data_IF_204276199958
#
_entry.id   IF_204276199958
#
_cell.length_a   1.000
_cell.length_b   1.000
_cell.length_c   1.000
_cell.angle_alpha   90.00
_cell.angle_beta   90.00
_cell.angle_gamma   90.00
#
_symmetry.space_group_name_H-M   'P 1'
#
loop_
_entity.id
_entity.type
_entity.pdbx_description
1 polymer ?
#
# COMPACT_ATOMS: atom_id res chain seq x y z
N UNK A 1 53.59 16.05 -23.19
CA UNK A 1 54.62 17.17 -24.60
C UNK A 1 54.40 15.40 -25.56
N UNK A 2 53.75 16.52 -26.64
CA UNK A 2 54.12 16.63 -27.50
C UNK A 2 55.29 16.40 -28.52
N UNK A 3 54.88 15.01 -29.60
CA UNK A 3 55.52 15.42 -31.41
C UNK A 3 56.51 15.05 -31.57
N UNK A 4 56.60 14.65 -32.90
CA UNK A 4 55.78 14.86 -34.21
C UNK A 4 56.79 13.95 -35.25
N UNK A 5 55.87 13.49 -36.32
CA UNK A 5 56.21 13.42 -37.30
C UNK A 5 57.58 12.61 -38.44
N UNK A 6 57.65 12.39 -39.47
CA UNK A 6 57.42 12.35 -40.73
C UNK A 6 57.82 10.82 -41.63
N UNK A 7 56.52 10.59 -42.44
CA UNK A 7 56.70 10.73 -43.82
C UNK A 7 57.74 10.19 -44.80
N UNK A 8 57.94 9.12 -45.43
CA UNK A 8 58.21 9.47 -47.26
C UNK A 8 57.92 7.97 -47.43
N UNK A 9 57.67 8.07 -49.05
CA UNK A 9 57.19 6.75 -49.85
C UNK A 9 57.61 7.75 -51.50
N UNK A 10 57.51 7.24 -52.81
CA UNK A 10 57.76 6.00 -53.27
C UNK A 10 59.21 6.11 -54.32
N UNK A 11 59.35 5.41 -55.66
CA UNK A 11 58.41 5.51 -56.77
C UNK A 11 58.22 4.22 -57.35
N UNK A 12 57.14 3.67 -58.40
CA UNK A 12 56.86 3.59 -59.86
C UNK A 12 57.54 2.66 -60.41
N UNK A 13 57.02 1.51 -61.67
CA UNK A 13 55.80 1.84 -62.35
C UNK A 13 55.89 0.60 -63.33
N UNK A 14 54.98 -0.16 -63.78
CA UNK A 14 54.43 -0.05 -65.30
C UNK A 14 53.30 -1.47 -65.35
N UNK A 15 52.46 -1.77 -66.24
CA UNK A 15 51.13 -1.10 -66.52
C UNK A 15 50.87 -2.13 -67.79
N UNK A 16 49.80 -1.99 -67.84
CA UNK A 16 48.60 -2.82 -68.93
C UNK A 16 47.50 -3.27 -68.86
N UNK A 17 46.78 -2.49 -69.82
CA UNK A 17 45.39 -2.74 -68.91
C UNK A 17 44.03 -3.40 -69.90
N UNK A 18 43.03 -3.61 -69.60
CA UNK A 18 41.69 -3.03 -70.68
C UNK A 18 40.49 -3.31 -69.45
N UNK A 19 39.64 -2.11 -69.79
CA UNK A 19 37.84 -2.31 -69.40
C UNK A 19 37.12 -3.13 -68.63
N UNK A 20 36.39 -3.15 -67.59
CA UNK A 20 34.92 -2.11 -67.70
C UNK A 20 34.97 -1.86 -66.16
N UNK A 21 33.64 -0.86 -66.43
CA UNK A 21 33.43 -0.05 -65.02
C UNK A 21 31.67 -0.33 -64.89
N UNK A 22 31.87 -1.08 -63.60
CA UNK A 22 30.22 -1.11 -62.81
C UNK A 22 30.55 -0.71 -61.31
N UNK A 23 29.96 -0.40 -60.88
CA UNK A 23 30.02 0.66 -59.22
C UNK A 23 29.42 -0.30 -58.29
N UNK A 24 30.74 -0.76 -57.24
CA UNK A 24 30.07 -1.62 -55.88
C UNK A 24 28.84 -0.57 -55.10
N UNK A 25 28.13 -1.67 -54.40
CA UNK A 25 26.94 -1.12 -54.12
C UNK A 25 26.43 -2.62 -53.09
N UNK A 26 26.56 -2.23 -51.83
CA UNK A 26 26.65 -3.48 -50.83
C UNK A 26 26.02 -4.05 -50.96
N UNK A 27 26.44 -5.70 -50.28
CA UNK A 27 25.75 -7.21 -50.72
C UNK A 27 24.67 -7.35 -49.58
N UNK A 28 23.72 -7.75 -50.18
CA UNK A 28 22.18 -8.53 -49.47
C UNK A 28 22.45 -8.95 -47.86
N UNK A 29 21.83 -8.89 -46.84
CA UNK A 29 21.56 -10.06 -45.93
C UNK A 29 20.57 -10.39 -46.49
N UNK A 30 20.01 -11.64 -46.19
CA UNK A 30 18.79 -12.63 -45.83
C UNK A 30 17.94 -12.55 -44.64
N UNK A 31 16.67 -12.58 -44.50
CA UNK A 31 15.32 -12.01 -43.91
C UNK A 31 15.51 -13.02 -42.69
N UNK A 32 15.46 -12.45 -41.35
CA UNK A 32 14.41 -12.82 -40.11
C UNK A 32 13.31 -12.93 -40.15
N UNK A 33 12.68 -14.01 -39.89
CA UNK A 33 11.66 -14.46 -39.42
C UNK A 33 11.25 -13.26 -38.15
N UNK A 34 10.55 -12.22 -38.15
CA UNK A 34 9.19 -11.02 -37.60
C UNK A 34 8.06 -12.13 -36.96
N UNK A 35 9.14 -13.19 -35.67
CA UNK A 35 7.91 -13.40 -34.93
C UNK A 35 7.18 -12.16 -33.99
N UNK A 36 5.89 -11.84 -34.65
CA UNK A 36 4.99 -10.83 -34.00
C UNK A 36 5.39 -10.76 -32.34
N UNK A 37 5.89 -9.71 -32.16
CA UNK A 37 5.63 -9.57 -30.97
C UNK A 37 4.56 -9.09 -30.51
N UNK A 38 3.75 -9.79 -29.85
CA UNK A 38 2.30 -9.08 -29.23
C UNK A 38 2.57 -7.99 -28.31
N UNK A 39 2.88 -7.34 -28.52
CA UNK A 39 3.03 -5.81 -27.33
C UNK A 39 1.08 -5.76 -26.80
N UNK A 40 0.83 -6.32 -26.36
CA UNK A 40 -0.64 -6.18 -25.85
C UNK A 40 -0.18 -5.13 -24.83
N UNK A 41 -0.55 -3.78 -25.27
CA UNK A 41 -1.10 -2.69 -24.17
C UNK A 41 -2.40 -2.97 -23.36
N UNK A 42 -2.55 -4.09 -22.86
CA UNK A 42 -3.79 -3.51 -21.86
C UNK A 42 -3.10 -3.28 -20.67
N UNK A 43 -4.00 -2.22 -20.46
CA UNK A 43 -3.86 -1.43 -19.05
C UNK A 43 -4.02 -2.71 -17.98
N UNK A 44 -2.97 -3.34 -17.46
CA UNK A 44 -2.92 -3.94 -16.47
C UNK A 44 -4.01 -4.35 -15.47
N UNK A 45 -4.94 -2.88 -14.61
CA UNK A 45 -5.48 -2.82 -14.17
C UNK A 45 -6.28 -1.54 -14.52
N UNK A 46 -7.60 -1.97 -15.02
CA UNK A 46 -8.73 -1.06 -14.95
C UNK A 46 -8.96 -0.21 -13.90
N UNK A 47 -8.98 1.17 -13.60
CA UNK A 47 -9.39 1.68 -12.43
C UNK A 47 -8.77 2.19 -10.88
N UNK A 48 -7.78 1.93 -11.32
CA UNK A 48 -6.53 1.62 -10.66
C UNK A 48 -5.08 3.30 -10.51
N UNK A 49 -4.87 3.50 -10.07
CA UNK A 49 -3.25 4.00 -10.37
C UNK A 49 -1.99 3.26 -10.30
N UNK A 50 -0.87 2.58 -11.28
CA UNK A 50 0.07 2.44 -11.34
C UNK A 50 0.86 3.28 -10.51
N UNK A 51 1.64 2.60 -9.57
CA UNK A 51 2.84 3.35 -8.90
C UNK A 51 3.75 2.99 -8.99
N UNK A 52 3.99 1.14 -9.26
CA UNK A 52 4.91 0.54 -9.85
C UNK A 52 4.76 -0.53 -10.30
N UNK A 53 5.76 -1.25 -10.73
CA UNK A 53 5.05 -1.92 -11.62
C UNK A 53 5.64 -4.19 -11.78
N UNK A 54 6.68 -3.85 -11.26
CA UNK A 54 7.33 -5.08 -10.69
C UNK A 54 7.88 -4.52 -9.26
N UNK A 55 7.37 -5.25 -7.91
CA UNK A 55 6.11 -5.99 -7.62
C UNK A 55 4.76 -4.89 -7.93
N UNK A 56 4.27 -4.93 -8.07
CA UNK A 56 2.66 -4.54 -8.48
C UNK A 56 2.19 -4.17 -7.50
N UNK A 57 2.39 -2.41 -7.44
CA UNK A 57 1.69 -1.41 -6.72
C UNK A 57 0.97 -0.54 -6.73
N UNK A 58 -0.63 -0.66 -6.44
CA UNK A 58 -1.40 0.11 -7.19
C UNK A 58 -2.29 0.86 -6.39
N UNK A 59 -2.63 2.34 -6.67
CA UNK A 59 -2.97 3.09 -6.30
C UNK A 59 -4.84 3.05 -6.26
N UNK A 60 -5.46 2.94 -5.05
CA UNK A 60 -6.98 3.34 -5.30
C UNK A 60 -6.87 4.83 -5.76
N UNK A 61 -7.82 5.79 -6.83
CA UNK A 61 -7.87 6.99 -7.20
C UNK A 61 -8.98 7.41 -6.50
N UNK A 62 -8.27 8.28 -5.59
CA UNK A 62 -9.02 8.64 -4.34
C UNK A 62 -10.19 9.81 -4.33
N UNK A 63 -9.90 10.40 -5.62
CA UNK A 63 -10.69 11.44 -6.25
C UNK A 63 -11.72 10.47 -6.42
N UNK A 64 -12.02 9.97 -6.82
CA UNK A 64 -13.46 8.71 -7.36
C UNK A 64 -14.14 8.31 -6.53
N UNK A 65 -13.72 8.25 -5.01
CA UNK A 65 -14.96 8.26 -3.62
C UNK A 65 -16.33 8.42 -4.14
N UNK A 66 -16.96 7.57 -3.68
CA UNK A 66 -17.73 7.78 -4.18
C UNK A 66 -19.72 7.03 -2.86
N UNK A 67 -18.52 6.25 -2.18
CA UNK A 67 -19.24 5.65 -1.13
C UNK A 67 -18.69 5.05 -0.16
N UNK A 68 -19.42 4.37 0.89
CA UNK A 68 -18.23 3.82 2.26
C UNK A 68 -17.65 2.40 1.89
N UNK A 69 -17.80 1.56 0.82
CA UNK A 69 -17.48 0.44 0.73
C UNK A 69 -16.52 0.82 -0.74
N UNK A 70 -15.27 0.17 -0.52
CA UNK A 70 -14.34 0.83 -2.03
C UNK A 70 -14.82 -0.30 -3.00
N UNK A 71 -15.20 -0.60 -4.20
CA UNK A 71 -15.17 -1.36 -5.11
C UNK A 71 -14.16 -2.32 -5.61
N UNK A 72 -13.78 -3.31 -5.31
CA UNK A 72 -12.82 -4.17 -5.61
C UNK A 72 -11.65 -4.02 -6.43
N UNK A 73 -12.20 -3.56 -7.63
CA UNK A 73 -11.87 -3.17 -8.98
C UNK A 73 -10.92 -1.75 -8.61
N UNK A 74 -11.17 -0.79 -7.98
CA UNK A 74 -10.35 0.27 -7.33
C UNK A 74 -9.63 0.13 -5.80
N UNK A 75 -10.00 -1.35 -5.09
CA UNK A 75 -8.59 -1.31 -4.09
C UNK A 75 -7.47 -1.23 -4.16
N UNK A 76 -6.84 -0.46 -3.22
CA UNK A 76 -5.35 -0.81 -3.71
C UNK A 76 -4.63 -2.09 -3.61
N UNK A 77 -3.30 -1.97 -4.42
CA UNK A 77 -2.68 -3.00 -4.47
C UNK A 77 -1.16 -3.12 -3.46
N UNK A 78 -0.51 -3.89 -2.48
CA UNK A 78 0.55 -2.95 -2.45
C UNK A 78 1.22 -4.69 -2.38
N UNK A 79 1.95 -4.99 -2.88
CA UNK A 79 3.13 -5.92 -3.15
C UNK A 79 4.44 -6.15 -2.63
N UNK A 80 5.73 -6.95 -1.87
CA UNK A 80 6.77 -6.70 -1.75
C UNK A 80 8.07 -7.30 -2.70
N UNK A 81 7.18 -8.60 -2.95
CA UNK A 81 7.44 -9.47 -3.96
C UNK A 81 6.77 -10.44 -4.95
N UNK A 82 7.48 -10.50 -6.04
CA UNK A 82 6.20 -11.51 -6.76
C UNK A 82 5.20 -11.96 -6.64
N UNK A 83 3.91 -11.79 -7.20
CA UNK A 83 2.56 -12.31 -6.44
C UNK A 83 2.51 -14.18 -6.74
N UNK A 84 2.83 -15.04 -6.08
CA UNK A 84 2.78 -16.44 -5.76
C UNK A 84 1.68 -16.50 -6.63
N UNK A 85 1.49 -17.83 -7.15
CA UNK A 85 0.42 -18.46 -8.12
C UNK A 85 0.14 -19.30 -7.63
N UNK A 86 -1.19 -19.29 -6.04
CA UNK A 86 -1.54 -19.99 -5.34
C UNK A 86 -2.85 -20.82 -6.18
N UNK A 87 -2.82 -21.91 -6.09
CA UNK A 87 -4.26 -23.12 -6.39
C UNK A 87 -5.02 -23.30 -5.23
N UNK A 88 -6.08 -23.44 -5.01
CA UNK A 88 -7.37 -23.20 -3.75
C UNK A 88 -7.24 -24.83 -3.74
N UNK A 89 -6.58 -25.64 -4.38
CA UNK A 89 -6.68 -27.23 -4.42
C UNK A 89 -5.50 -27.67 -3.67
N UNK A 90 -4.41 -26.92 -3.72
CA UNK A 90 -3.21 -26.99 -2.97
C UNK A 90 -2.66 -26.39 -1.87
N UNK A 91 -3.39 -25.77 -1.61
CA UNK A 91 -3.43 -24.54 -0.47
C UNK A 91 -3.47 -25.26 0.51
N UNK A 92 -2.52 -24.72 1.45
CA UNK A 92 -2.08 -25.51 2.81
C UNK A 92 -2.20 -24.40 3.86
N UNK A 93 -2.81 -24.15 5.11
CA UNK A 93 -2.76 -23.11 6.21
C UNK A 93 -1.95 -24.03 7.48
N UNK A 94 -0.59 -24.09 7.72
CA UNK A 94 0.22 -24.20 8.51
C UNK A 94 -0.04 -23.68 10.10
N UNK A 95 -0.66 -24.20 11.43
CA UNK A 95 -0.55 -23.44 12.75
C UNK A 95 0.34 -24.63 13.15
N UNK A 96 1.45 -23.80 13.94
CA UNK A 96 2.73 -24.62 14.57
C UNK A 96 3.23 -23.83 15.51
N UNK A 97 4.30 -24.08 16.38
CA UNK A 97 5.00 -23.45 16.85
C UNK A 97 4.73 -23.73 18.13
N UNK A 98 4.74 -22.61 19.30
CA UNK A 98 4.28 -22.87 20.94
C UNK A 98 2.83 -22.82 20.69
N UNK A 99 2.33 -24.45 20.78
CA UNK A 99 1.02 -24.53 20.59
C UNK A 99 1.10 -25.92 21.13
N UNK A 100 0.11 -27.11 21.40
CA UNK A 100 -0.43 -27.93 21.86
C UNK A 100 -0.35 -28.93 20.50
N UNK A 101 -0.78 -28.87 20.04
CA UNK A 101 -1.51 -29.44 18.29
C UNK A 101 -0.81 -28.43 17.14
N UNK A 102 0.32 -28.81 16.11
CA UNK A 102 0.37 -28.44 14.97
C UNK A 102 -1.02 -28.59 14.16
N UNK A 103 -1.64 -28.02 13.29
CA UNK A 103 -2.54 -27.80 12.52
C UNK A 103 -2.05 -28.00 10.63
N UNK A 104 -2.56 -28.56 10.20
CA UNK A 104 -2.49 -28.42 8.63
C UNK A 104 -4.29 -28.71 8.09
N UNK A 105 -4.54 -26.88 7.63
CA UNK A 105 -5.89 -27.05 6.97
C UNK A 105 -6.23 -26.55 5.46
N UNK A 106 -6.42 -27.85 4.83
CA UNK A 106 -6.59 -27.25 3.51
C UNK A 106 -8.12 -25.67 3.08
N UNK A 107 -8.25 -25.71 2.10
CA UNK A 107 -9.19 -24.87 1.83
C UNK A 107 -10.54 -25.03 2.18
N UNK A 108 -11.09 -26.20 2.23
CA UNK A 108 -12.59 -26.75 2.85
C UNK A 108 -12.42 -26.95 4.22
N UNK A 109 -11.42 -27.41 5.30
CA UNK A 109 -11.60 -27.34 6.24
C UNK A 109 -11.39 -26.05 7.03
N UNK A 110 -10.98 -25.01 6.58
CA UNK A 110 -11.29 -23.71 6.37
C UNK A 110 -12.40 -22.67 6.35
N UNK A 111 -13.17 -23.38 5.23
CA UNK A 111 -14.29 -23.33 5.34
C UNK A 111 -15.64 -23.57 5.77
N UNK A 112 -15.51 -24.84 6.51
CA UNK A 112 -16.03 -25.20 7.58
C UNK A 112 -16.33 -25.13 8.93
N UNK A 113 -15.40 -23.96 9.53
CA UNK A 113 -15.07 -23.09 10.60
C UNK A 113 -15.93 -22.43 10.68
N UNK A 114 -16.63 -22.09 11.87
CA UNK A 114 -17.46 -20.31 12.34
C UNK A 114 -16.84 -19.07 11.47
N UNK A 115 -17.66 -18.99 10.41
CA UNK A 115 -16.81 -17.73 10.10
C UNK A 115 -18.09 -16.31 10.54
N UNK A 116 -17.62 -14.94 9.94
CA UNK A 116 -18.17 -13.79 10.49
C UNK A 116 -17.77 -13.00 9.12
N UNK A 117 -18.22 -12.17 9.14
CA UNK A 117 -18.62 -11.33 7.78
C UNK A 117 -17.82 -9.33 8.80
N UNK A 118 -16.79 -9.16 8.67
CA UNK A 118 -16.29 -7.71 9.10
C UNK A 118 -16.54 -6.33 8.08
N UNK A 119 -16.37 -5.06 8.64
CA UNK A 119 -16.33 -4.23 7.66
C UNK A 119 -14.74 -3.59 8.12
N UNK A 120 -13.91 -3.00 7.08
CA UNK A 120 -12.26 -2.77 7.92
C UNK A 120 -11.46 -1.53 6.85
N UNK A 121 -11.60 -0.68 7.14
CA UNK A 121 -10.61 0.21 6.48
C UNK A 121 -9.19 -0.41 6.89
N UNK A 122 -8.30 -0.47 5.04
CA UNK A 122 -7.27 -0.97 5.61
C UNK A 122 -6.37 0.27 5.25
N UNK A 123 -5.23 1.11 5.64
CA UNK A 123 -4.21 1.98 5.45
C UNK A 123 -3.12 1.45 5.33
N UNK A 124 -2.32 1.96 3.83
CA UNK A 124 -1.16 1.24 3.49
C UNK A 124 -0.43 2.59 4.72
N UNK A 125 1.09 2.53 5.67
CA UNK A 125 1.55 2.67 6.18
C UNK A 125 2.55 4.19 5.47
N UNK A 126 2.74 3.66 4.27
CA UNK A 126 3.21 4.43 3.48
C UNK A 126 2.38 5.33 2.76
N UNK A 127 0.88 5.85 3.01
CA UNK A 127 0.28 6.54 2.17
C UNK A 127 0.30 7.85 2.69
N UNK A 128 0.54 8.58 1.23
CA UNK A 128 0.77 10.53 1.32
C UNK A 128 2.12 10.13 1.73
N UNK A 129 2.85 9.54 1.33
CA UNK A 129 4.77 9.59 1.08
C UNK A 129 4.91 10.55 0.14
N UNK A 130 4.38 10.62 -0.92
CA UNK A 130 4.78 11.69 -1.81
C UNK A 130 4.65 13.41 -1.23
N UNK A 131 3.90 13.24 -0.49
CA UNK A 131 4.00 14.34 0.56
C UNK A 131 4.49 15.25 1.27
N UNK A 132 5.87 14.01 1.80
CA UNK A 132 6.88 14.57 2.91
C UNK A 132 8.03 15.14 2.07
N UNK A 133 8.39 16.11 2.93
CA UNK A 133 9.73 16.79 2.76
C UNK A 133 10.59 16.63 4.16
N UNK A 134 11.44 16.29 3.51
CA UNK A 134 12.50 15.78 2.29
C UNK A 134 11.58 14.51 2.32
N UNK A 135 12.03 14.24 0.60
CA UNK A 135 11.44 13.49 -0.35
C UNK A 135 12.22 11.83 0.59
N UNK A 136 11.21 10.75 0.92
CA UNK A 136 11.82 9.44 1.24
C UNK A 136 11.52 8.33 0.19
N UNK A 137 12.35 7.13 0.93
CA UNK A 137 12.25 6.17 -0.10
C UNK A 137 10.72 5.44 -0.11
N UNK A 138 10.95 4.47 -1.38
CA UNK A 138 9.76 3.69 -1.05
C UNK A 138 8.36 4.17 -2.24
N UNK A 139 7.45 3.70 -2.37
CA UNK A 139 6.49 3.87 -3.25
C UNK A 139 6.01 5.16 -3.20
N UNK A 140 5.92 5.82 -3.71
CA UNK A 140 4.81 7.60 -3.92
C UNK A 140 3.88 7.23 -3.80
N UNK A 141 3.11 6.82 -2.89
CA UNK A 141 2.08 6.62 -2.84
C UNK A 141 1.37 8.65 -2.61
N UNK A 142 0.01 8.63 -3.42
CA UNK A 142 -0.68 9.90 -3.17
C UNK A 142 -2.21 9.66 -1.62
N UNK A 143 -2.90 9.86 -2.16
CA UNK A 143 -4.07 9.47 -0.92
C UNK A 143 -4.69 8.21 -1.26
N UNK A 144 -4.75 7.49 -2.13
CA UNK A 144 -5.55 5.89 -2.36
C UNK A 144 -4.25 4.73 -1.98
N UNK A 145 -3.51 5.38 -0.93
CA UNK A 145 -2.95 3.73 -0.07
C UNK A 145 -3.81 3.31 0.84
N UNK A 146 -5.37 3.64 0.46
CA UNK A 146 -6.21 3.02 1.78
C UNK A 146 -7.57 2.48 0.39
N UNK A 147 -8.40 1.84 1.47
CA UNK A 147 -9.75 1.46 0.88
C UNK A 147 -10.37 0.77 2.07
N UNK A 148 -11.71 0.94 2.24
CA UNK A 148 -12.46 0.22 3.06
C UNK A 148 -13.38 -0.76 2.31
N UNK A 149 -13.68 -2.02 3.06
CA UNK A 149 -13.99 -3.34 2.46
C UNK A 149 -15.10 -4.55 3.31
N UNK A 150 -15.83 -4.69 2.78
CA UNK A 150 -16.52 -6.15 3.71
C UNK A 150 -15.60 -7.04 3.36
N UNK A 151 -14.97 -8.14 4.53
CA UNK A 151 -14.01 -9.21 4.64
C UNK A 151 -15.03 -10.32 5.35
N UNK A 152 -15.06 -11.41 4.57
CA UNK A 152 -15.86 -12.78 4.98
C UNK A 152 -14.67 -13.80 5.53
N UNK A 153 -14.56 -14.30 6.70
CA UNK A 153 -13.47 -15.09 6.89
C UNK A 153 -13.68 -15.58 8.62
N UNK A 154 -12.61 -16.39 8.85
CA UNK A 154 -12.98 -17.37 10.06
C UNK A 154 -11.70 -16.37 11.06
N UNK A 155 -12.32 -16.02 12.42
CA UNK A 155 -11.69 -15.49 13.52
C UNK A 155 -10.13 -16.17 13.58
N UNK A 156 -9.27 -15.40 13.28
CA UNK A 156 -8.02 -16.34 13.56
C UNK A 156 -7.98 -16.99 15.26
N UNK A 157 -8.68 -16.31 16.30
CA UNK A 157 -8.52 -17.00 17.36
C UNK A 157 -9.07 -18.27 17.64
N UNK A 158 -9.99 -18.65 16.20
CA UNK A 158 -10.93 -20.00 16.40
C UNK A 158 -9.70 -21.46 15.89
N UNK A 159 -8.84 -20.58 15.28
CA UNK A 159 -7.65 -21.65 13.96
C UNK A 159 -6.84 -21.91 15.60
N UNK A 160 -6.27 -21.13 16.34
CA UNK A 160 -5.66 -20.65 17.49
C UNK A 160 -5.47 -21.59 18.68
N UNK A 161 -7.17 -21.48 19.00
CA UNK A 161 -7.78 -22.22 20.15
C UNK A 161 -8.14 -23.54 19.72
N UNK A 162 -8.05 -24.36 18.31
CA UNK A 162 -7.93 -25.37 18.15
C UNK A 162 -6.75 -26.29 18.16
N UNK A 163 -5.79 -25.20 17.99
CA UNK A 163 -4.25 -25.96 18.12
C UNK A 163 -3.70 -25.55 19.44
N UNK A 164 -4.55 -25.13 20.39
CA UNK A 164 -4.11 -24.68 22.10
C UNK A 164 -2.79 -24.08 21.97
N UNK A 165 -2.64 -23.09 22.53
CA UNK A 165 -1.54 -22.13 22.63
C UNK A 165 -1.19 -22.46 24.03
N UNK A 166 0.23 -22.10 24.15
CA UNK A 166 1.00 -22.88 25.09
C UNK A 166 0.97 -21.63 26.02
N UNK A 167 1.05 -22.01 27.33
CA UNK A 167 1.30 -20.84 28.51
C UNK A 167 2.68 -19.92 27.80
N UNK A 168 3.03 -19.01 27.80
CA UNK A 168 4.05 -17.86 27.75
C UNK A 168 4.27 -17.50 26.25
N UNK A 169 3.16 -17.97 25.27
CA UNK A 169 2.96 -17.25 24.18
C UNK A 169 2.91 -16.14 23.95
N UNK A 170 4.10 -15.05 23.58
CA UNK A 170 4.15 -13.89 23.43
C UNK A 170 3.79 -13.47 21.95
N UNK A 171 3.69 -13.65 20.76
CA UNK A 171 3.37 -13.26 19.49
C UNK A 171 2.95 -14.67 18.63
N UNK A 172 2.34 -14.10 17.74
CA UNK A 172 1.59 -14.87 16.00
C UNK A 172 2.25 -14.17 15.35
N UNK A 173 2.89 -14.71 14.59
CA UNK A 173 3.31 -14.72 13.38
C UNK A 173 2.12 -15.13 12.21
N UNK A 174 2.46 -14.45 11.30
CA UNK A 174 1.63 -14.50 9.70
C UNK A 174 2.33 -14.26 8.21
N UNK A 175 2.51 -15.47 8.05
CA UNK A 175 3.46 -15.44 6.75
C UNK A 175 2.62 -15.77 5.30
N UNK A 176 2.82 -15.24 4.20
CA UNK A 176 2.65 -15.58 2.93
C UNK A 176 3.24 -16.35 2.30
N UNK A 177 2.44 -16.61 0.95
CA UNK A 177 3.50 -17.44 0.21
C UNK A 177 4.14 -16.75 -0.49
N UNK A 178 4.28 -15.26 -0.75
CA UNK A 178 5.27 -14.64 -1.56
C UNK A 178 6.38 -14.45 -0.83
N UNK A 179 7.65 -14.33 -1.67
CA UNK A 179 8.73 -14.56 -1.39
C UNK A 179 9.83 -13.80 -2.04
N UNK A 180 11.13 -13.53 -2.09
CA UNK A 180 12.14 -12.64 -3.00
C UNK A 180 13.47 -13.15 -1.87
N UNK A 181 14.80 -12.68 -2.36
CA UNK A 181 15.46 -11.85 -2.22
C UNK A 181 15.73 -10.37 -1.96
N UNK A 182 16.25 -9.74 -0.95
CA UNK A 182 16.48 -8.20 -1.12
C UNK A 182 17.62 -8.01 -1.37
N UNK A 183 17.88 -7.49 -2.15
CA UNK A 183 19.05 -7.07 -3.33
C UNK A 183 19.98 -5.27 -2.39
N UNK A 184 18.90 -5.23 -1.79
CA UNK A 184 19.34 -3.38 -1.35
C UNK A 184 19.70 -3.51 0.27
N UNK A 185 20.00 -2.72 0.82
CA UNK A 185 20.11 -2.46 2.55
C UNK A 185 19.08 -2.24 3.31
N UNK A 186 18.47 -2.81 4.12
CA UNK A 186 19.37 -4.03 4.80
C UNK A 186 19.40 -5.31 3.82
N UNK A 187 20.38 -6.42 3.78
CA UNK A 187 19.92 -6.92 3.21
C UNK A 187 19.55 -8.36 3.89
N UNK A 188 18.90 -9.47 3.50
CA UNK A 188 18.70 -10.84 4.19
C UNK A 188 20.08 -11.95 3.61
N UNK A 189 20.51 -12.90 4.72
CA UNK A 189 20.96 -14.10 4.49
C UNK A 189 20.67 -15.03 2.97
N UNK A 190 19.55 -14.47 2.55
CA UNK A 190 18.44 -15.71 1.08
C UNK A 190 17.26 -14.86 1.12
N UNK A 191 16.97 -16.00 0.50
CA UNK A 191 15.45 -15.34 0.03
C UNK A 191 14.46 -15.60 1.11
N UNK A 192 13.67 -15.20 1.24
CA UNK A 192 12.56 -14.41 2.79
C UNK A 192 11.57 -14.56 1.99
N UNK A 193 10.46 -15.27 3.40
CA UNK A 193 8.66 -14.41 2.44
C UNK A 193 8.51 -13.69 3.50
N UNK A 194 7.46 -13.14 2.83
CA UNK A 194 6.83 -11.91 3.62
C UNK A 194 6.57 -12.42 5.05
N UNK A 195 6.65 -12.00 6.22
CA UNK A 195 5.80 -11.65 7.20
C UNK A 195 6.17 -10.94 8.58
N UNK A 196 4.80 -11.02 8.85
CA UNK A 196 4.59 -10.06 10.28
C UNK A 196 4.47 -10.56 11.29
N UNK A 197 4.51 -10.41 12.46
CA UNK A 197 3.76 -10.40 14.26
C UNK A 197 2.57 -9.59 14.61
N UNK A 198 1.72 -10.48 15.79
CA UNK A 198 0.88 -9.53 15.79
C UNK A 198 0.68 -9.65 17.53
N UNK A 199 1.05 -9.03 18.46
CA UNK A 199 1.00 -9.76 19.81
C UNK A 199 -0.33 -10.24 20.48
N UNK A 200 -0.08 -11.46 21.32
CA UNK A 200 -0.91 -12.31 21.23
C UNK A 200 -2.55 -11.94 21.36
N UNK A 201 -2.30 -10.56 22.49
CA UNK A 201 -4.18 -10.15 22.54
C UNK A 201 -4.13 -9.48 21.43
N UNK A 202 -3.85 -9.14 20.34
CA UNK A 202 -4.26 -8.77 19.11
C UNK A 202 -4.18 -9.55 18.44
N UNK A 203 -3.45 -10.88 18.31
CA UNK A 203 -4.31 -11.95 17.11
C UNK A 203 -5.32 -12.68 18.15
N UNK A 204 -5.80 -12.62 19.20
CA UNK A 204 -6.59 -12.95 20.25
C UNK A 204 -8.30 -12.63 20.04
N UNK A 205 -8.41 -11.25 18.80
CA UNK A 205 -9.46 -10.47 18.74
C UNK A 205 -10.01 -10.89 17.88
N UNK A 206 -11.41 -11.25 18.47
CA UNK A 206 -12.55 -11.68 17.44
C UNK A 206 -12.60 -10.96 15.74
N UNK A 207 -12.38 -9.66 15.63
CA UNK A 207 -12.18 -9.35 14.64
C UNK A 207 -11.20 -9.26 13.85
N UNK A 208 -10.03 -10.32 14.10
CA UNK A 208 -8.84 -10.32 13.21
C UNK A 208 -9.17 -11.81 12.91
N UNK A 209 -9.29 -11.50 11.25
CA UNK A 209 -10.09 -12.80 10.71
C UNK A 209 -8.43 -13.19 9.35
N UNK A 210 -9.53 -14.83 9.33
CA UNK A 210 -8.42 -15.30 8.10
C UNK A 210 -9.89 -15.33 7.33
N UNK A 211 -9.63 -14.27 6.29
CA UNK A 211 -10.67 -13.84 5.04
C UNK A 211 -10.39 -14.74 3.27
N UNK A 212 -11.17 -15.13 3.43
CA UNK A 212 -11.27 -15.77 2.13
C UNK A 212 -12.52 -14.93 0.75
N UNK A 213 -13.21 -13.89 1.60
CA UNK A 213 -14.14 -13.28 0.60
C UNK A 213 -13.75 -11.55 0.80
N UNK A 214 -13.99 -10.77 -0.11
CA UNK A 214 -14.06 -9.14 0.12
C UNK A 214 -15.00 -8.72 -0.91
N UNK A 215 -15.78 -7.73 0.08
CA UNK A 215 -17.09 -7.13 -0.85
C UNK A 215 -18.09 -8.28 -1.58
N UNK A 216 -18.47 -9.41 -0.62
CA UNK A 216 -18.97 -10.60 -1.20
C UNK A 216 -18.91 -11.46 -2.05
N UNK A 217 -17.55 -11.34 -2.81
CA UNK A 217 -16.42 -12.33 -3.53
C UNK A 217 -15.57 -12.73 -3.47
N UNK A 218 -15.29 -13.89 -3.73
CA UNK A 218 -13.86 -14.62 -3.41
C UNK A 218 -12.64 -13.53 -3.81
N UNK A 219 -11.68 -13.81 -3.18
CA UNK A 219 -10.49 -12.87 -3.24
C UNK A 219 -10.05 -12.84 -4.60
N UNK A 220 -9.63 -11.58 -4.93
CA UNK A 220 -8.63 -11.76 -6.00
C UNK A 220 -7.18 -11.89 -6.15
N UNK A 221 -7.11 -12.93 -6.80
CA UNK A 221 -5.35 -12.90 -6.73
C UNK A 221 -4.56 -11.84 -6.29
N UNK A 222 -4.71 -10.50 -6.85
CA UNK A 222 -3.60 -9.12 -6.45
C UNK A 222 -4.10 -9.03 -4.55
N UNK A 223 -5.76 -9.54 -3.96
CA UNK A 223 -5.68 -8.98 -2.97
C UNK A 223 -5.36 -10.72 -2.16
N UNK A 224 -4.95 -11.40 -2.37
CA UNK A 224 -4.51 -12.85 -1.51
C UNK A 224 -5.16 -13.99 -1.41
N UNK A 225 -5.90 -14.03 -2.70
CA UNK A 225 -6.02 -15.55 -2.74
C UNK A 225 -5.31 -16.41 -2.55
N UNK A 226 -5.95 -17.60 -1.98
CA UNK A 226 -7.36 -17.72 -1.47
C UNK A 226 -8.02 -17.54 -0.32
N UNK A 227 -6.22 -17.06 0.53
CA UNK A 227 -7.21 -16.47 1.94
C UNK A 227 -5.82 -15.53 2.85
N UNK A 228 -6.29 -14.37 2.95
CA UNK A 228 -5.66 -13.31 3.47
C UNK A 228 -6.10 -13.04 5.26
N UNK A 229 -4.98 -13.15 5.95
CA UNK A 229 -5.07 -11.52 7.40
C UNK A 229 -5.67 -10.49 7.03
N UNK A 230 -6.73 -10.63 8.23
CA UNK A 230 -7.20 -8.68 8.04
C UNK A 230 -7.36 -8.77 9.48
N UNK A 231 -6.74 -7.34 9.76
CA UNK A 231 -6.46 -6.97 11.06
C UNK A 231 -6.57 -5.44 11.19
N UNK A 232 -8.46 -5.71 11.84
CA UNK A 232 -8.43 -4.33 11.76
C UNK A 232 -7.83 -3.27 12.85
N UNK A 233 -7.89 -1.86 12.59
CA UNK A 233 -7.19 -0.74 13.03
C UNK A 233 -5.84 -1.11 13.12
N UNK A 234 -5.13 -1.98 12.46
CA UNK A 234 -3.63 -1.93 12.28
C UNK A 234 -3.21 -1.31 10.55
N UNK A 235 -2.48 -0.96 10.31
CA UNK A 235 -1.73 -1.10 8.67
C UNK A 235 -1.71 -2.06 8.33
N UNK A 236 -1.66 -1.69 6.74
CA UNK A 236 -2.12 -3.10 5.90
C UNK A 236 -1.43 -4.13 6.26
N UNK A 237 0.37 -3.70 6.20
CA UNK A 237 1.45 -4.97 6.14
C UNK A 237 0.94 -5.73 6.83
N UNK A 238 0.06 -6.00 8.12
CA UNK A 238 -0.09 -7.01 9.25
C UNK A 238 -1.46 -8.11 8.62
N UNK A 239 -1.97 -7.29 7.63
CA UNK A 239 -2.79 -8.28 7.20
C UNK A 239 -2.22 -9.15 5.96
N UNK A 240 -1.59 -9.76 6.14
CA UNK A 240 -0.79 -10.81 5.19
C UNK A 240 -1.53 -11.54 4.23
N UNK A 241 -0.84 -11.44 3.25
CA UNK A 241 -1.63 -11.73 1.60
C UNK A 241 -1.40 -13.29 1.39
N UNK A 242 -1.96 -14.09 0.77
CA UNK A 242 -1.51 -15.57 0.31
C UNK A 242 -1.74 -16.54 1.34
N UNK A 243 -1.85 -16.42 2.69
CA UNK A 243 -1.43 -16.70 4.23
C UNK A 243 -1.27 -18.26 4.12
N UNK A 244 0.12 -18.58 4.21
CA UNK A 244 0.34 -19.95 4.53
C UNK A 244 0.54 -20.68 5.64
N UNK A 245 1.15 -19.73 6.66
CA UNK A 245 1.45 -20.17 7.78
C UNK A 245 1.21 -19.37 9.02
N UNK A 246 0.89 -19.82 9.81
CA UNK A 246 1.01 -19.08 11.09
C UNK A 246 1.55 -19.77 12.21
N UNK A 247 2.00 -18.47 13.33
CA UNK A 247 3.54 -19.22 14.04
C UNK A 247 3.34 -18.86 15.26
N UNK A 248 2.63 -19.69 16.22
CA UNK A 248 3.25 -19.21 17.68
C UNK A 248 4.73 -19.20 18.32
N UNK A 249 5.15 -18.13 18.93
CA UNK A 249 6.10 -17.84 19.98
C UNK A 249 5.77 -17.28 20.94
N UNK A 250 7.12 -17.89 21.62
CA UNK A 250 7.27 -17.19 23.24
C UNK A 250 8.18 -16.12 22.88
N UNK A 251 8.65 -15.52 22.04
CA UNK A 251 9.75 -14.90 21.92
C UNK A 251 8.96 -14.00 20.83
N UNK A 252 9.90 -12.36 20.78
CA UNK A 252 9.32 -11.71 19.80
C UNK A 252 10.15 -11.77 18.27
N UNK A 253 9.41 -11.45 17.49
CA UNK A 253 9.68 -12.07 16.11
C UNK A 253 10.57 -11.07 15.82
N UNK A 254 11.49 -11.59 15.21
CA UNK A 254 13.00 -10.72 14.49
C UNK A 254 12.51 -10.38 12.95
N UNK A 255 11.56 -10.85 12.78
CA UNK A 255 11.59 -10.59 11.21
C UNK A 255 11.66 -9.32 10.21
N UNK A 256 12.31 -9.31 9.51
CA UNK A 256 12.92 -8.02 8.43
C UNK A 256 11.62 -7.20 8.24
N UNK A 257 10.50 -7.08 8.07
CA UNK A 257 9.26 -6.51 7.93
C UNK A 257 8.52 -5.94 9.10
N UNK A 258 9.08 -6.64 10.46
CA UNK A 258 8.59 -6.57 11.93
C UNK A 258 10.25 -5.58 12.13
N UNK A 259 11.11 -5.80 12.15
CA UNK A 259 11.97 -4.54 12.94
C UNK A 259 12.72 -4.19 11.85
N UNK A 260 13.27 -4.46 10.80
CA UNK A 260 14.38 -3.56 10.01
C UNK A 260 13.23 -2.71 8.93
N UNK A 261 12.38 -3.49 7.95
CA UNK A 261 11.58 -2.62 7.85
C UNK A 261 9.95 -2.37 8.68
N UNK A 262 8.80 -1.23 8.41
CA UNK A 262 7.77 -1.05 8.67
C UNK A 262 8.45 -1.15 10.87
N UNK A 263 8.99 0.12 11.04
CA UNK A 263 9.53 0.34 12.64
C UNK A 263 10.09 1.88 12.49
N UNK A 264 9.84 2.69 13.30
CA UNK A 264 9.74 4.01 13.76
C UNK A 264 10.69 4.27 15.02
N UNK A 265 10.65 5.43 15.38
CA UNK A 265 11.18 5.61 16.70
C UNK A 265 10.37 6.08 17.47
N UNK A 266 10.29 5.28 18.69
CA UNK A 266 9.94 6.07 19.51
C UNK A 266 10.73 6.54 20.90
N UNK A 267 10.51 7.69 21.26
CA UNK A 267 11.01 8.18 22.39
C UNK A 267 10.75 8.01 24.05
N UNK A 268 11.33 7.21 24.62
CA UNK A 268 11.09 7.06 25.64
C UNK A 268 11.85 7.76 26.94
N UNK A 269 11.37 8.90 27.55
CA UNK A 269 12.05 9.64 28.37
C UNK A 269 13.22 10.42 27.75
N UNK A 270 13.23 10.67 26.40
CA UNK A 270 14.14 11.32 25.46
C UNK A 270 15.27 10.05 24.46
N UNK A 271 15.04 8.66 25.35
CA UNK A 271 15.62 7.75 24.07
C UNK A 271 15.03 6.93 23.43
N UNK A 272 15.70 7.21 22.45
CA UNK A 272 14.93 6.40 20.60
C UNK A 272 14.89 4.76 21.08
N UNK A 273 14.00 4.42 20.94
CA UNK A 273 13.62 3.10 20.88
C UNK A 273 12.41 2.40 19.72
N UNK A 274 13.39 1.70 18.71
CA UNK A 274 13.03 1.20 17.59
C UNK A 274 11.31 0.79 18.29
N UNK A 275 10.15 0.57 17.32
CA UNK A 275 8.86 -0.06 17.56
C UNK A 275 8.51 -0.25 16.01
N UNK A 276 7.89 -1.57 16.37
CA UNK A 276 7.26 -1.82 14.65
C UNK A 276 5.88 -1.13 14.92
N UNK A 277 6.06 -0.56 13.36
CA UNK A 277 4.63 -0.26 12.91
C UNK A 277 3.57 -1.21 13.41
N UNK A 278 2.50 -0.72 13.81
CA UNK A 278 1.16 -1.52 13.97
C UNK A 278 -0.37 -0.44 13.63
N UNK A 279 -0.90 0.45 14.82
CA UNK A 279 -2.21 1.48 14.44
C UNK A 279 -2.29 1.93 13.76
N UNK A 280 -3.17 2.19 12.85
CA UNK A 280 -3.64 3.43 11.94
C UNK A 280 -3.90 5.04 13.10
N UNK A 281 -3.59 5.54 12.33
CA UNK A 281 -3.38 7.23 13.34
C UNK A 281 -4.36 7.44 12.65
N UNK A 282 -5.38 8.66 13.52
CA UNK A 282 -6.30 9.70 12.94
C UNK A 282 -5.77 10.35 11.71
N UNK A 283 -6.31 10.02 11.20
CA UNK A 283 -6.25 10.69 9.75
C UNK A 283 -7.59 10.80 8.72
N UNK A 284 -7.64 12.36 7.90
CA UNK A 284 -8.63 12.95 7.35
C UNK A 284 -8.16 13.47 5.78
N UNK A 285 -8.25 12.64 5.06
CA UNK A 285 -7.93 13.42 3.56
C UNK A 285 -8.84 13.87 3.04
N UNK A 286 -8.84 15.09 2.03
CA UNK A 286 -9.66 15.67 0.99
C UNK A 286 -9.86 14.77 -0.22
N UNK A 287 -10.70 13.99 -0.43
CA UNK A 287 -11.34 13.46 -1.47
C UNK A 287 -11.67 14.61 -3.15
N UNK A 288 -12.43 15.30 -2.77
CA UNK A 288 -13.11 16.51 -4.15
C UNK A 288 -12.83 17.88 -2.72
N UNK A 289 -12.25 18.79 -3.46
CA UNK A 289 -11.14 19.02 -4.66
C UNK A 289 -9.92 18.21 -4.97
N UNK A 290 -9.34 18.02 -5.98
CA UNK A 290 -8.11 18.11 -6.28
C UNK A 290 -7.03 18.94 -5.99
N UNK A 291 -5.40 18.10 -6.20
CA UNK A 291 -4.91 19.19 -6.61
C UNK A 291 -4.30 19.90 -7.59
N UNK A 292 -5.06 21.44 -7.96
CA UNK A 292 -4.73 21.83 -9.16
C UNK A 292 -6.05 22.02 -9.57
N UNK A 293 -7.09 21.46 -8.75
CA UNK A 293 -8.38 21.80 -9.34
C UNK A 293 -9.16 23.01 -10.08
N UNK A 294 -9.71 23.70 -10.85
CA UNK A 294 -10.15 24.75 -11.23
C UNK A 294 -11.40 25.28 -10.74
N UNK A 295 -11.79 26.07 -9.78
CA UNK A 295 -13.24 25.94 -9.42
C UNK A 295 -13.78 27.47 -9.62
N UNK A 296 -15.17 27.56 -10.11
CA UNK A 296 -15.69 28.70 -10.09
C UNK A 296 -15.66 29.53 -8.96
N UNK A 297 -15.42 31.24 -8.49
CA UNK A 297 -15.07 32.00 -7.44
C UNK A 297 -16.83 31.75 -7.05
N UNK A 298 -18.09 31.48 -7.56
CA UNK A 298 -19.85 31.92 -7.24
C UNK A 298 -20.09 30.49 -6.80
N UNK A 299 -19.90 29.48 -7.64
CA UNK A 299 -20.47 28.54 -6.90
C UNK A 299 -20.02 28.17 -5.72
N UNK A 300 -21.19 28.02 -4.76
CA UNK A 300 -20.52 26.94 -3.94
C UNK A 300 -20.06 25.59 -4.24
N UNK A 301 -18.98 24.83 -3.50
CA UNK A 301 -18.26 23.87 -4.03
C UNK A 301 -18.86 23.03 -2.85
N UNK A 302 -18.76 21.99 -3.63
CA UNK A 302 -18.65 20.39 -2.33
C UNK A 302 -17.01 20.04 -1.96
N UNK A 303 -16.96 20.42 -1.05
CA UNK A 303 -15.52 19.36 -0.33
C UNK A 303 -16.33 18.52 0.33
N UNK A 304 -15.07 17.50 -0.06
CA UNK A 304 -15.55 16.16 0.58
C UNK A 304 -14.68 14.85 0.67
N UNK A 305 -14.63 14.14 1.22
CA UNK A 305 -13.72 13.47 1.88
C UNK A 305 -13.57 11.91 2.61
N UNK A 306 -13.34 11.77 3.36
CA UNK A 306 -12.87 10.16 4.32
C UNK A 306 -12.02 10.49 5.35
N UNK A 307 -12.57 10.37 6.99
CA UNK A 307 -11.84 9.92 7.73
C UNK A 307 -11.80 9.18 8.56
N UNK A 308 -10.84 8.31 9.04
CA UNK A 308 -10.48 7.30 9.84
C UNK A 308 -9.36 7.24 11.14
N UNK A 309 -9.94 6.06 11.72
CA UNK A 309 -8.58 5.90 12.86
C UNK A 309 -8.62 4.36 13.48
N UNK A 310 -8.03 4.17 14.34
CA UNK A 310 -7.61 2.62 14.46
C UNK A 310 -8.70 1.55 14.88
N UNK A 311 -9.81 2.10 15.00
CA UNK A 311 -10.96 1.55 15.38
C UNK A 311 -11.84 2.28 16.57
N UNK A 312 -11.37 3.72 16.97
CA UNK A 312 -12.00 5.06 17.03
C UNK A 312 -12.88 5.85 16.66
N UNK A 313 -14.02 5.99 16.69
CA UNK A 313 -14.81 6.46 16.37
C UNK A 313 -14.43 8.25 15.39
N UNK A 314 -14.97 8.59 14.31
CA UNK A 314 -14.67 10.21 14.04
C UNK A 314 -15.81 10.70 14.65
N UNK A 315 -15.60 11.53 15.39
CA UNK A 315 -16.20 12.33 15.79
C UNK A 315 -15.94 13.72 15.50
N UNK A 316 -15.35 14.04 14.94
CA UNK A 316 -15.24 15.78 14.14
C UNK A 316 -14.55 15.66 13.09
N UNK A 317 -14.77 16.07 12.23
CA UNK A 317 -13.77 16.50 10.84
C UNK A 317 -14.04 18.37 10.93
N UNK A 318 -13.05 19.06 10.53
CA UNK A 318 -12.83 20.34 10.06
C UNK A 318 -11.85 20.61 9.57
N UNK A 319 -12.56 21.86 8.21
CA UNK A 319 -11.84 22.21 7.06
C UNK A 319 -11.33 23.90 7.29
N UNK A 320 -10.12 23.59 6.63
CA UNK A 320 -9.44 25.27 6.82
C UNK A 320 -9.72 25.65 4.87
N UNK A 321 -10.31 26.63 4.70
CA UNK A 321 -9.66 27.52 3.76
C UNK A 321 -8.39 28.53 3.54
N UNK A 322 -8.07 28.56 4.35
CA UNK A 322 -7.04 29.79 4.73
C UNK A 322 -5.83 29.18 4.73
N UNK A 323 -5.28 28.01 4.47
CA UNK A 323 -4.16 27.59 5.22
C UNK A 323 -3.71 27.15 6.32
N UNK A 324 -5.10 27.16 7.62
CA UNK A 324 -5.01 25.91 8.87
C UNK A 324 -5.00 27.20 9.96
N UNK A 325 -5.36 28.17 9.37
CA UNK A 325 -5.46 29.79 10.12
C UNK A 325 -6.84 29.58 10.91
N UNK A 326 -8.00 29.34 10.38
CA UNK A 326 -9.30 28.98 10.85
C UNK A 326 -10.02 27.44 10.33
N UNK A 327 -11.02 27.01 11.37
CA UNK A 327 -11.50 25.74 10.76
C UNK A 327 -12.46 25.75 11.05
N UNK A 328 -13.37 25.31 10.34
CA UNK A 328 -14.96 25.28 10.47
C UNK A 328 -15.37 23.56 10.48
N UNK A 329 -16.16 23.22 10.88
CA UNK A 329 -16.87 21.50 11.23
C UNK A 329 -17.38 21.48 9.60
N UNK A 330 -16.92 20.05 9.08
CA UNK A 330 -17.28 19.74 7.95
C UNK A 330 -18.90 18.59 8.98
N UNK A 331 -19.61 18.21 7.83
CA UNK A 331 -20.79 17.70 8.47
C UNK A 331 -20.49 15.79 8.08
N UNK A 332 -20.57 15.30 8.74
CA UNK A 332 -20.27 13.47 8.95
C UNK A 332 -21.29 12.95 8.39
N UNK A 333 -20.92 12.12 7.38
CA UNK A 333 -22.31 11.28 6.45
C UNK A 333 -22.01 9.89 7.03
N UNK A 334 -23.38 9.32 7.19
CA UNK A 334 -23.94 8.19 8.08
C UNK A 334 -23.26 7.85 9.63
N UNK A 335 -24.06 6.75 10.12
CA UNK A 335 -23.00 6.29 11.43
C UNK A 335 -22.21 6.18 11.68
N UNK A 336 -21.23 6.29 12.76
CA UNK A 336 -19.87 5.89 13.27
C UNK A 336 -19.80 4.39 13.29
N UNK A 337 -19.23 3.59 12.86
CA UNK A 337 -18.77 1.60 12.44
C UNK A 337 -17.45 1.68 12.88
N UNK A 338 -17.02 0.94 14.24
CA UNK A 338 -15.53 0.36 14.20
C UNK A 338 -14.68 0.32 13.21
N UNK A 339 -13.58 0.71 12.83
CA UNK A 339 -12.59 0.01 11.91
C UNK A 339 -13.11 1.01 10.30
N UNK A 340 -14.25 1.56 10.42
CA UNK A 340 -14.75 1.95 9.02
C UNK A 340 -14.43 3.72 9.05
N UNK A 341 -13.67 3.96 7.86
CA UNK A 341 -13.77 5.04 7.68
C UNK A 341 -15.27 6.19 7.86
N UNK A 342 -15.29 7.32 8.17
CA UNK A 342 -16.00 7.92 7.98
C UNK A 342 -16.37 9.41 6.95
N UNK A 343 -17.04 9.10 6.07
CA UNK A 343 -17.07 9.99 4.94
C UNK A 343 -17.57 11.62 5.98
N UNK A 344 -17.13 12.57 5.14
CA UNK A 344 -17.32 13.98 5.51
C UNK A 344 -17.98 14.91 4.26
N UNK A 345 -18.60 16.02 4.51
CA UNK A 345 -18.48 16.86 3.76
C UNK A 345 -18.79 18.40 4.29
N UNK A 346 -18.15 19.15 3.41
CA UNK A 346 -18.10 20.74 3.80
C UNK A 346 -18.94 21.46 2.51
N UNK A 347 -19.57 22.48 2.88
CA UNK A 347 -20.01 23.21 1.32
C UNK A 347 -19.15 24.53 1.83
N UNK A 348 -18.30 24.34 1.01
CA UNK A 348 -17.08 25.82 1.14
C UNK A 348 -18.09 26.84 -0.33
N UNK A 349 -17.81 28.12 0.52
CA UNK A 349 -17.51 29.51 -0.46
C UNK A 349 -16.63 30.01 -1.48
N UNK A 350 -16.41 29.59 -2.47
CA UNK A 350 -15.06 29.93 -2.86
C UNK A 350 -14.93 31.86 -2.79
N UNK A 351 -14.24 32.17 -2.77
CA UNK A 351 -13.45 33.85 -2.53
C UNK A 351 -14.42 34.46 -3.99
N UNK A 352 -14.76 35.23 -4.27
CA UNK A 352 -15.35 36.20 -5.40
C UNK A 352 -13.94 36.21 -6.42
N UNK A 353 -12.85 36.75 -5.72
CA UNK A 353 -11.48 36.89 -6.55
C UNK A 353 -10.83 35.78 -6.77
N UNK A 354 -10.17 35.72 -8.09
CA UNK A 354 -9.30 34.63 -8.84
C UNK A 354 -8.30 34.77 -7.94
N UNK A 355 -7.73 33.49 -8.00
CA UNK A 355 -6.42 33.23 -6.71
C UNK A 355 -6.44 31.83 -6.75
N UNK A 356 -5.13 31.41 -5.94
CA UNK A 356 -4.91 30.08 -5.73
C UNK A 356 -5.21 30.35 -4.14
N UNK A 357 -6.13 28.98 -3.99
CA UNK A 357 -6.66 28.64 -2.27
C UNK A 357 -5.88 27.24 -1.94
N UNK A 358 -5.53 27.38 -0.71
CA UNK A 358 -5.33 25.91 -0.19
C UNK A 358 -6.44 25.37 0.81
N UNK A 359 -6.47 24.46 0.60
CA UNK A 359 -8.21 23.66 1.69
C UNK A 359 -6.96 22.77 2.29
N UNK A 360 -7.48 22.29 3.77
CA UNK A 360 -7.05 21.52 4.60
C UNK A 360 -8.01 20.98 5.28
N UNK A 361 -8.02 19.54 5.78
CA UNK A 361 -8.50 19.02 6.11
C UNK A 361 -8.09 18.32 7.81
N UNK A 362 -8.66 18.40 8.75
CA UNK A 362 -8.41 17.39 10.04
C UNK A 362 -9.61 16.56 10.65
N UNK A 363 -9.20 15.60 11.38
CA UNK A 363 -9.86 15.18 12.17
C UNK A 363 -9.95 15.00 13.40
N UNK A 364 -10.71 14.44 14.20
CA UNK A 364 -10.67 14.20 15.90
C UNK A 364 -11.50 12.95 16.11
N UNK A 365 -10.71 11.87 17.10
CA UNK A 365 -11.48 10.70 17.17
C UNK A 365 -12.03 10.70 18.68
N UNK A 366 -13.18 10.19 19.08
CA UNK A 366 -13.53 9.84 20.37
C UNK A 366 -12.76 9.81 21.47
N UNK A 367 -11.10 9.31 21.27
CA UNK A 367 -10.38 9.45 22.20
C UNK A 367 -9.39 11.25 22.40
N UNK A 368 -10.19 12.16 21.65
CA UNK A 368 -9.40 13.32 21.60
C UNK A 368 -8.14 13.31 20.72
N UNK A 369 -7.79 12.29 19.99
CA UNK A 369 -6.78 12.22 19.31
C UNK A 369 -7.13 12.89 18.07
N UNK A 370 -6.18 14.01 17.48
CA UNK A 370 -6.80 14.95 16.33
C UNK A 370 -5.02 14.73 15.50
N UNK A 371 -5.06 15.05 13.81
CA UNK A 371 -4.40 14.98 13.16
C UNK A 371 -3.10 15.96 13.64
N UNK A 372 -1.96 16.05 13.72
CA UNK A 372 -0.94 16.97 13.73
C UNK A 372 -0.92 17.81 12.58
N UNK A 373 -0.37 19.07 12.85
CA UNK A 373 -0.08 19.80 11.56
C UNK A 373 0.73 19.49 10.73
N UNK A 374 2.56 18.94 11.55
CA UNK A 374 3.45 18.53 11.18
C UNK A 374 4.06 17.15 11.16
N UNK A 375 4.27 16.41 10.26
CA UNK A 375 5.03 14.82 10.34
C UNK A 375 5.70 14.65 11.42
N UNK A 376 5.74 13.97 12.10
CA UNK A 376 6.95 13.42 13.04
C UNK A 376 7.80 12.92 12.41
N UNK A 377 9.18 13.28 12.27
CA UNK A 377 10.18 13.09 11.66
C UNK A 377 10.82 11.88 12.44
N UNK A 378 10.32 11.25 13.54
CA UNK A 378 10.57 10.38 14.17
C UNK A 378 9.65 8.64 13.49
N UNK A 379 8.66 9.02 12.83
CA UNK A 379 8.10 8.28 12.02
C UNK A 379 8.59 7.51 10.95
N UNK A 380 9.26 7.99 10.51
CA UNK A 380 10.48 8.58 9.14
C UNK A 380 9.77 8.56 7.73
N UNK A 381 9.31 7.22 6.66
CA UNK A 381 8.48 7.41 5.43
C UNK A 381 7.23 6.76 5.80
N UNK A 382 6.46 6.87 7.35
CA UNK A 382 5.11 5.57 7.78
C UNK A 382 4.55 6.72 8.52
N UNK A 383 3.44 6.24 9.08
CA UNK A 383 2.62 6.86 9.94
C UNK A 383 2.02 8.46 8.95
N UNK A 384 1.91 8.69 8.28
CA UNK A 384 1.60 10.02 7.25
C UNK A 384 0.15 10.66 7.45
N UNK A 385 0.02 11.16 8.75
CA UNK A 385 -1.05 11.38 9.38
C UNK A 385 -1.27 13.19 9.30
N UNK A 386 -0.38 14.16 9.04
CA UNK A 386 -0.19 15.31 9.17
C UNK A 386 -1.13 15.87 8.51
N UNK A 387 -1.92 17.25 8.85
CA UNK A 387 -2.61 17.81 7.35
C UNK A 387 -1.73 17.92 6.26
N UNK A 388 -2.73 17.94 5.20
CA UNK A 388 -2.27 17.78 3.89
C UNK A 388 -2.68 19.14 3.10
N UNK A 389 -2.14 19.92 2.36
CA UNK A 389 -2.64 21.25 1.50
C UNK A 389 -3.43 20.43 0.41
N UNK A 390 -4.28 21.34 -0.07
CA UNK A 390 -4.78 20.92 -1.30
C UNK A 390 -5.13 22.54 -1.99
N UNK A 391 -4.21 22.53 -2.60
CA UNK A 391 -3.91 24.02 -3.42
C UNK A 391 -4.84 23.54 -4.67
N UNK A 392 -5.83 24.68 -4.59
CA UNK A 392 -6.36 24.76 -6.42
C UNK A 392 -7.11 25.82 -6.58
N UNK A 393 -7.27 26.45 -7.90
CA UNK A 393 -7.41 27.19 -8.11
C UNK A 393 -8.92 27.89 -8.57
N UNK A 394 -9.29 29.39 -8.11
CA UNK A 394 -10.50 29.63 -8.22
C UNK A 394 -10.08 30.79 -9.56
N UNK A 395 -11.15 30.02 -10.50
CA UNK A 395 -11.38 31.17 -11.17
C UNK A 395 -12.55 30.95 -12.13
#
# INVERSE_FOLDING_TARGET
MKKKDLDENPPQVLAGGSSNSVSIGGSQLLPSARGDVQTADQPLFKGRITREREPVNLEFPFASLDGVMTPNSQFFVRTHFPMPHVSRDDWRLKCRGHVERELVLNYDDLRELPSQTIAATIECAGNSRVFLVPKAEGVQWELGGVGTAEWTGVPLSTVLDRAGIKKGAVEVILQGADKGELTEEPKTPGEIHFARSLPLEKARQEEVILAYQMNGEDLAPEHGFPVRAIVPGWYGMASVKWLTRIEVTDRPFQGYWQTAEYAYWNRYSGEPVGVPVSEMQVKSAIARPMRGERIAPTTAYRVFGAAWSDGADIVKVEVSSDCGQTWKEAKLLGDAAPYMWRLWEFQWQPPRTSGKCTLMSRATDNQDRRQPREHNPDKKAYLINHTLPVEVEVR
#
